data_IF_079555521949
#
_entry.id   IF_079555521949
#
_cell.length_a   1.000
_cell.length_b   1.000
_cell.length_c   1.000
_cell.angle_alpha   90.00
_cell.angle_beta   90.00
_cell.angle_gamma   90.00
#
_symmetry.space_group_name_H-M   'P 1'
#
loop_
_entity.id
_entity.type
_entity.pdbx_description
1 polymer ?
#
# COMPACT_ATOMS: atom_id res chain seq x y z
N UNK A 1 4.67 12.78 16.67
CA UNK A 1 4.11 11.63 15.64
C UNK A 1 4.70 10.45 15.41
N UNK A 2 3.84 9.17 15.39
CA UNK A 2 3.76 7.79 15.23
C UNK A 2 3.66 7.14 13.93
N UNK A 3 4.80 6.27 13.43
CA UNK A 3 4.42 5.44 12.47
C UNK A 3 3.90 4.23 13.01
N UNK A 4 2.76 3.85 11.83
CA UNK A 4 2.61 2.11 12.19
C UNK A 4 3.66 0.82 11.48
N UNK A 5 5.21 1.71 11.10
CA UNK A 5 6.12 0.71 10.47
C UNK A 5 7.04 1.06 11.61
N UNK A 6 7.94 -0.58 11.21
CA UNK A 6 9.00 -0.22 12.27
C UNK A 6 10.11 0.73 11.65
N UNK A 7 11.07 0.98 12.57
CA UNK A 7 12.12 1.88 11.85
C UNK A 7 13.42 1.17 10.72
N UNK A 8 13.12 0.39 10.58
CA UNK A 8 14.22 -0.32 9.41
C UNK A 8 13.76 -0.51 8.15
N UNK A 9 12.18 0.35 7.68
CA UNK A 9 11.40 -0.30 6.69
C UNK A 9 11.55 1.64 6.08
N UNK A 10 11.01 1.09 4.42
CA UNK A 10 11.61 2.41 3.95
C UNK A 10 10.25 3.34 3.88
N UNK A 11 8.83 2.61 4.69
CA UNK A 11 7.82 3.34 5.11
C UNK A 11 8.22 4.51 5.80
N UNK A 12 9.41 4.31 6.97
CA UNK A 12 9.56 4.85 7.98
C UNK A 12 10.43 6.31 7.51
N UNK A 13 11.37 5.72 6.17
CA UNK A 13 12.37 6.75 5.65
C UNK A 13 11.02 7.63 5.25
N UNK A 14 10.30 7.21 4.16
CA UNK A 14 9.15 7.86 4.11
C UNK A 14 8.89 9.27 4.93
N UNK A 15 8.34 8.87 6.33
CA UNK A 15 7.96 9.60 7.31
C UNK A 15 8.85 10.43 7.93
N UNK A 16 9.79 10.00 8.30
CA UNK A 16 11.34 10.86 8.25
C UNK A 16 11.30 11.79 7.56
N UNK A 17 11.28 11.36 6.38
CA UNK A 17 11.51 12.78 4.87
C UNK A 17 10.46 13.70 4.88
N UNK A 18 9.04 13.06 5.21
CA UNK A 18 7.93 14.36 5.87
C UNK A 18 8.52 15.30 6.34
N UNK A 19 9.12 15.14 8.01
CA UNK A 19 9.09 15.25 9.14
C UNK A 19 10.49 16.56 8.89
N UNK A 20 11.26 16.02 7.91
CA UNK A 20 12.58 16.87 7.69
C UNK A 20 11.86 18.45 6.48
N UNK A 21 10.73 17.90 5.81
CA UNK A 21 10.43 18.75 4.54
C UNK A 21 9.89 19.90 5.53
N UNK A 22 8.74 19.64 6.29
CA UNK A 22 7.72 20.48 7.28
C UNK A 22 9.15 21.31 8.22
N UNK A 23 9.99 20.40 8.86
CA UNK A 23 10.96 21.71 9.33
C UNK A 23 12.30 22.75 8.23
N UNK A 24 12.50 22.12 7.03
CA UNK A 24 12.75 22.90 6.04
C UNK A 24 11.62 23.85 5.57
N UNK A 25 10.42 23.33 5.04
CA UNK A 25 9.73 24.87 4.49
C UNK A 25 9.43 25.32 5.81
N UNK A 26 9.40 25.51 7.30
CA UNK A 26 8.95 26.10 8.04
C UNK A 26 10.20 26.79 8.90
N UNK A 27 11.68 26.70 8.21
CA UNK A 27 12.89 27.49 8.83
C UNK A 27 12.74 26.66 10.11
N UNK A 28 12.19 25.79 10.55
CA UNK A 28 12.56 25.19 12.32
C UNK A 28 11.14 25.45 13.16
N UNK A 29 10.14 26.47 12.28
CA UNK A 29 9.22 26.57 13.41
C UNK A 29 8.42 26.04 13.83
N UNK A 30 8.29 24.50 12.94
CA UNK A 30 7.50 23.49 13.01
C UNK A 30 8.58 22.30 12.88
N UNK A 31 8.47 21.53 13.73
CA UNK A 31 9.02 20.11 14.07
C UNK A 31 8.10 18.98 14.35
N UNK A 32 8.85 17.68 13.84
CA UNK A 32 7.55 16.55 14.04
C UNK A 32 8.75 15.37 14.58
N UNK A 33 8.59 15.57 16.25
CA UNK A 33 9.21 13.93 16.23
C UNK A 33 8.66 12.71 16.37
N UNK A 34 9.35 11.57 15.09
CA UNK A 34 9.38 10.68 14.53
C UNK A 34 9.32 9.51 15.32
N UNK A 35 8.47 8.73 15.45
CA UNK A 35 8.39 7.25 16.50
C UNK A 35 7.64 6.60 15.49
N UNK A 36 8.67 5.05 15.69
CA UNK A 36 8.61 3.73 14.80
C UNK A 36 7.06 3.26 15.17
N UNK A 37 6.65 1.92 14.66
CA UNK A 37 5.58 1.47 15.24
C UNK A 37 6.06 0.58 16.58
N UNK A 38 5.06 0.47 17.48
CA UNK A 38 5.10 0.45 18.86
C UNK A 38 5.55 0.95 20.31
N UNK A 39 6.31 1.89 19.68
CA UNK A 39 7.02 3.27 20.86
C UNK A 39 5.63 3.77 21.82
N UNK A 40 4.90 4.20 21.00
CA UNK A 40 3.52 4.43 22.13
C UNK A 40 2.55 3.63 22.76
N UNK A 41 1.64 3.52 21.22
CA UNK A 41 0.74 2.50 20.92
C UNK A 41 1.36 1.60 19.79
N UNK A 42 0.84 0.32 19.96
CA UNK A 42 0.41 -0.72 18.80
C UNK A 42 -0.28 -0.38 17.80
N UNK A 43 0.52 -0.50 16.68
CA UNK A 43 -0.11 -0.10 15.17
C UNK A 43 -1.49 0.35 14.72
N UNK A 44 -2.31 -0.80 15.08
CA UNK A 44 -3.70 -0.85 15.10
C UNK A 44 -4.59 -0.12 16.14
N UNK A 45 -3.86 0.46 17.38
CA UNK A 45 -4.25 1.23 17.90
C UNK A 45 -4.12 2.68 17.52
N UNK A 46 -3.22 2.93 16.47
CA UNK A 46 -2.66 4.14 16.04
C UNK A 46 -4.02 5.32 16.21
N UNK A 47 -5.02 5.11 14.74
CA UNK A 47 -6.26 6.20 14.95
C UNK A 47 -7.21 6.56 16.20
N UNK A 48 -6.93 5.44 17.18
CA UNK A 48 -7.92 6.02 18.33
C UNK A 48 -6.92 6.70 19.08
N UNK A 49 -5.54 6.36 19.45
CA UNK A 49 -4.81 7.55 20.26
C UNK A 49 -4.51 8.48 19.45
N UNK A 50 -4.57 8.65 17.83
CA UNK A 50 -4.39 10.11 17.62
C UNK A 50 -5.73 10.92 17.47
N UNK A 51 -6.76 10.78 17.52
CA UNK A 51 -8.39 10.63 18.07
C UNK A 51 -8.51 11.12 19.34
N UNK A 52 -7.73 10.75 20.40
CA UNK A 52 -7.47 10.81 21.69
C UNK A 52 -6.09 11.83 22.49
N UNK A 53 -5.77 12.14 21.49
CA UNK A 53 -4.14 12.89 21.33
C UNK A 53 -3.50 12.36 22.76
N UNK A 54 -3.09 10.98 22.38
CA UNK A 54 -2.33 10.60 23.04
C UNK A 54 -0.82 10.67 22.16
N UNK A 55 -1.19 10.63 20.89
CA UNK A 55 -0.11 11.48 20.09
C UNK A 55 -0.79 12.80 19.43
N UNK A 56 -0.22 13.24 18.77
CA UNK A 56 -0.47 14.80 18.00
C UNK A 56 -1.31 13.95 16.42
N UNK A 57 -0.31 12.96 15.87
CA UNK A 57 0.01 11.94 15.06
C UNK A 57 0.11 10.95 14.42
N UNK A 58 -0.08 10.65 13.08
CA UNK A 58 0.65 9.38 12.70
C UNK A 58 0.65 8.92 11.45
N UNK A 59 1.63 8.22 11.00
CA UNK A 59 1.65 7.79 9.70
C UNK A 59 1.24 6.23 9.23
N UNK A 60 0.15 6.05 8.56
CA UNK A 60 -0.69 4.83 8.82
C UNK A 60 -0.78 4.78 7.38
N UNK A 61 -1.89 3.25 7.26
CA UNK A 61 -2.35 3.51 6.13
C UNK A 61 -4.10 2.81 6.50
N UNK A 62 -4.88 3.67 5.35
CA UNK A 62 -6.61 3.46 5.97
C UNK A 62 -7.18 2.24 6.12
N UNK A 63 -6.50 0.90 5.61
CA UNK A 63 -7.09 0.14 5.40
C UNK A 63 -6.70 -0.91 6.56
N UNK A 64 -6.18 -0.44 7.90
CA UNK A 64 -6.07 -0.63 9.17
C UNK A 64 -7.40 -0.83 9.97
N UNK A 65 -8.38 0.32 9.26
CA UNK A 65 -9.58 0.73 10.20
C UNK A 65 -10.59 0.00 9.45
N UNK A 66 -10.72 -0.97 8.65
CA UNK A 66 -11.50 -1.82 7.99
C UNK A 66 -12.72 -2.61 9.29
N UNK A 67 -11.95 -2.36 10.15
CA UNK A 67 -12.55 -3.13 11.35
C UNK A 67 -13.51 -1.66 12.12
N UNK A 68 -13.46 -0.55 12.18
CA UNK A 68 -14.22 -0.09 12.20
C UNK A 68 -15.32 0.56 11.20
N UNK A 69 -15.10 0.45 9.71
CA UNK A 69 -15.90 0.75 8.95
C UNK A 69 -14.87 0.32 7.66
N UNK A 70 -15.65 -0.57 6.37
CA UNK A 70 -14.87 -1.12 5.80
C UNK A 70 -15.16 0.01 4.72
N UNK A 71 -15.38 0.80 4.58
CA UNK A 71 -14.93 2.04 3.76
C UNK A 71 -13.71 2.48 3.72
N UNK A 72 -12.93 2.48 4.45
CA UNK A 72 -11.46 2.85 5.04
C UNK A 72 -10.92 2.49 3.91
N UNK A 73 -10.76 1.19 3.26
CA UNK A 73 -10.22 0.44 2.25
C UNK A 73 -10.25 1.49 0.82
N UNK A 74 -11.18 1.99 0.95
CA UNK A 74 -10.91 2.89 -0.50
C UNK A 74 -10.23 4.23 -0.47
N UNK A 75 -10.19 4.39 0.66
CA UNK A 75 -8.89 5.87 0.53
C UNK A 75 -7.48 5.45 0.31
N UNK A 76 -7.28 4.34 0.41
CA UNK A 76 -6.02 3.48 0.47
C UNK A 76 -5.68 3.17 -1.18
N UNK A 77 -6.97 2.68 -1.73
CA UNK A 77 -6.72 2.04 -3.51
C UNK A 77 -7.32 1.31 -3.66
N UNK A 78 -7.60 0.10 -3.00
CA UNK A 78 -9.01 -0.47 -2.48
C UNK A 78 -8.13 -2.04 -3.10
N UNK A 79 -8.70 -3.00 -2.96
CA UNK A 79 -8.13 -3.96 -3.52
C UNK A 79 -8.39 -4.11 -4.82
N UNK A 80 -7.13 -4.87 -5.99
CA UNK A 80 -7.57 -4.42 -7.25
C UNK A 80 -6.98 -2.60 -8.19
N UNK A 81 -6.95 -2.11 -7.15
CA UNK A 81 -6.31 -0.77 -7.99
C UNK A 81 -7.25 0.33 -8.89
N UNK A 82 -8.27 0.88 -7.36
CA UNK A 82 -8.92 1.91 -7.94
C UNK A 82 -9.55 1.67 -9.67
N UNK A 83 -10.32 0.92 -9.99
CA UNK A 83 -10.71 0.95 -10.89
C UNK A 83 -9.86 1.02 -12.39
N UNK A 84 -8.71 0.91 -12.49
CA UNK A 84 -7.42 0.77 -13.03
C UNK A 84 -6.73 2.35 -13.30
N UNK A 85 -7.15 2.56 -11.98
CA UNK A 85 -6.39 4.50 -11.67
C UNK A 85 -4.97 3.46 -11.25
N UNK A 86 -3.78 4.74 -11.51
CA UNK A 86 -2.64 4.51 -11.54
C UNK A 86 -2.52 5.94 -10.29
N UNK A 87 -1.46 6.15 -9.54
CA UNK A 87 -1.33 6.78 -8.59
C UNK A 87 -1.71 8.42 -9.21
N UNK A 88 -1.35 8.80 -10.32
CA UNK A 88 -1.41 9.95 -10.49
C UNK A 88 -3.43 10.49 -10.55
N UNK A 89 -3.61 9.48 -11.36
CA UNK A 89 -5.37 9.78 -11.37
C UNK A 89 -5.84 9.40 -10.05
N UNK A 90 -5.26 8.49 -9.29
CA UNK A 90 -5.84 8.71 -7.69
C UNK A 90 -5.76 9.83 -6.96
N UNK A 91 -4.33 10.44 -7.43
CA UNK A 91 -3.71 12.32 -6.88
C UNK A 91 -4.99 13.10 -7.59
N UNK A 92 -5.72 12.44 -8.38
CA UNK A 92 -6.27 13.74 -8.88
C UNK A 92 -7.74 13.59 -8.67
N UNK A 93 -7.78 12.00 -8.63
CA UNK A 93 -9.44 12.18 -7.48
C UNK A 93 -9.68 12.59 -6.38
N UNK A 94 -8.17 12.56 -5.26
CA UNK A 94 -8.46 13.44 -4.76
C UNK A 94 -8.27 14.53 -4.45
N UNK A 95 -7.64 14.87 -5.33
CA UNK A 95 -7.13 16.95 -5.38
C UNK A 95 -8.87 17.35 -6.06
N UNK A 96 -9.38 16.87 -7.53
CA UNK A 96 -9.89 17.70 -7.97
C UNK A 96 -11.40 16.49 -8.34
N UNK A 97 -11.56 15.47 -7.88
CA UNK A 97 -12.63 14.76 -8.16
C UNK A 97 -13.34 14.44 -6.83
N UNK A 98 -13.16 15.41 -5.72
CA UNK A 98 -13.56 15.32 -4.13
C UNK A 98 -13.34 14.47 -3.39
N UNK A 99 -12.39 13.86 -3.95
CA UNK A 99 -11.85 12.65 -2.99
C UNK A 99 -11.24 12.76 -1.32
N UNK A 100 -10.56 14.29 -1.25
CA UNK A 100 -10.02 15.00 0.00
C UNK A 100 -11.19 14.98 0.86
N UNK A 101 -12.31 15.80 0.45
CA UNK A 101 -13.79 16.16 1.09
C UNK A 101 -14.20 14.93 1.72
N UNK A 102 -14.26 13.53 0.13
CA UNK A 102 -14.68 12.10 1.30
C UNK A 102 -14.37 11.73 2.21
N UNK A 103 -12.68 11.46 2.32
CA UNK A 103 -12.06 11.27 2.60
C UNK A 103 -12.01 11.70 4.47
N UNK A 104 -11.87 13.41 4.22
CA UNK A 104 -12.00 13.72 5.60
C UNK A 104 -13.84 13.66 6.16
N UNK A 105 -14.55 13.56 5.52
CA UNK A 105 -16.14 13.34 5.97
C UNK A 105 -16.22 11.75 6.28
N UNK A 106 -15.51 11.05 6.30
CA UNK A 106 -15.58 9.65 6.36
C UNK A 106 -14.69 9.70 7.92
N UNK A 107 -13.79 9.93 8.20
CA UNK A 107 -13.25 10.72 9.70
C UNK A 107 -14.19 11.24 10.34
N UNK A 108 -14.44 12.18 10.06
CA UNK A 108 -15.52 12.82 11.38
C UNK A 108 -16.87 12.78 11.35
N UNK A 109 -17.52 11.90 10.15
CA UNK A 109 -19.07 11.99 10.21
C UNK A 109 -19.14 10.36 10.24
N UNK A 110 -18.53 9.55 9.87
CA UNK A 110 -18.82 8.17 9.61
C UNK A 110 -18.16 7.17 10.95
N UNK A 111 -16.71 7.59 10.96
CA UNK A 111 -15.99 7.62 12.03
C UNK A 111 -16.31 8.26 13.36
N UNK A 112 -16.87 9.33 13.23
CA UNK A 112 -16.92 10.28 14.38
C UNK A 112 -15.62 10.42 15.14
N UNK A 113 -14.49 10.98 14.45
CA UNK A 113 -13.58 10.99 15.13
C UNK A 113 -12.74 12.50 14.90
N UNK A 114 -12.32 12.96 15.87
CA UNK A 114 -11.45 14.53 15.39
C UNK A 114 -10.12 14.03 14.85
N UNK A 115 -9.98 13.68 13.77
CA UNK A 115 -8.37 13.68 13.02
C UNK A 115 -9.08 14.41 11.41
N UNK A 116 -7.49 14.70 11.12
CA UNK A 116 -7.28 14.96 9.65
C UNK A 116 -6.85 14.38 9.25
N UNK A 117 -7.15 13.47 8.01
CA UNK A 117 -6.25 13.02 7.05
C UNK A 117 -5.88 13.67 5.87
N UNK A 118 -4.83 13.45 5.69
CA UNK A 118 -3.62 13.98 4.71
C UNK A 118 -3.01 12.77 3.74
N UNK A 119 -3.29 12.50 2.49
CA UNK A 119 -2.97 11.51 1.84
C UNK A 119 -1.79 11.51 1.69
N UNK A 120 -0.27 10.57 1.93
CA UNK A 120 1.20 10.28 1.47
C UNK A 120 1.20 9.04 1.21
N UNK A 121 2.80 8.42 0.91
CA UNK A 121 3.13 7.25 1.18
C UNK A 121 2.54 6.40 0.00
N UNK A 122 2.86 6.83 -1.48
CA UNK A 122 2.57 6.01 -2.56
C UNK A 122 3.59 4.73 -2.37
N UNK A 123 2.97 3.41 -1.83
CA UNK A 123 3.74 2.37 -1.14
C UNK A 123 2.91 0.91 -2.40
N UNK A 124 3.39 1.22 -3.87
CA UNK A 124 3.02 0.37 -4.51
C UNK A 124 3.29 0.42 -5.71
N UNK A 125 3.32 -0.33 -7.06
CA UNK A 125 2.06 -1.45 -7.13
C UNK A 125 3.03 -2.64 -6.18
N UNK A 126 2.63 -3.50 -5.44
CA UNK A 126 2.97 -4.67 -4.17
C UNK A 126 3.11 -5.61 -4.85
N UNK A 127 3.95 -6.52 -4.74
CA UNK A 127 4.14 -7.75 -4.56
C UNK A 127 2.90 -8.81 -4.36
N UNK A 128 2.64 -9.74 -4.94
CA UNK A 128 1.74 -10.68 -4.75
C UNK A 128 1.93 -11.27 -3.45
N UNK A 129 3.50 -11.73 -3.24
CA UNK A 129 3.77 -11.54 -1.71
C UNK A 129 4.69 -13.43 -1.98
N UNK A 130 5.09 -13.69 -0.72
CA UNK A 130 6.39 -15.06 -0.36
C UNK A 130 5.25 -15.87 0.06
N UNK A 131 5.80 -17.18 -0.51
CA UNK A 131 5.32 -18.26 -0.75
C UNK A 131 6.48 -19.62 -0.37
N UNK A 132 5.53 -20.77 1.08
CA UNK A 132 6.62 -21.57 1.06
C UNK A 132 6.77 -22.88 -0.39
N UNK A 133 5.87 -22.70 -1.25
CA UNK A 133 5.69 -23.47 -2.19
C UNK A 133 5.61 -23.09 -3.38
N UNK A 134 6.02 -23.47 -4.92
CA UNK A 134 5.36 -22.88 -5.98
C UNK A 134 4.03 -22.19 -5.97
N UNK A 135 3.38 -21.48 -6.32
CA UNK A 135 2.19 -21.50 -7.20
C UNK A 135 1.89 -21.21 -8.62
N UNK A 136 1.35 -22.53 -9.64
CA UNK A 136 0.72 -22.50 -10.58
C UNK A 136 -0.74 -21.61 -11.03
N UNK A 137 -1.44 -21.31 -10.47
CA UNK A 137 -2.74 -21.75 -10.41
C UNK A 137 -3.95 -21.09 -9.24
N UNK A 138 -4.61 -20.90 -9.63
CA UNK A 138 -5.36 -20.55 -8.24
C UNK A 138 -5.72 -21.31 -7.53
N UNK A 139 -5.68 -22.70 -7.52
CA UNK A 139 -6.07 -24.07 -6.72
C UNK A 139 -4.86 -24.33 -5.72
N UNK A 140 -3.75 -23.73 -6.39
CA UNK A 140 -2.47 -23.58 -5.34
C UNK A 140 -2.70 -22.82 -3.95
N UNK A 141 -3.56 -21.68 -4.04
CA UNK A 141 -3.92 -21.19 -3.00
C UNK A 141 -5.11 -21.77 -1.97
N UNK A 142 -5.43 -22.88 -2.30
CA UNK A 142 -6.49 -23.15 -1.09
C UNK A 142 -5.74 -23.73 0.07
N UNK A 143 -6.45 -23.53 1.36
CA UNK A 143 -6.25 -24.10 2.27
C UNK A 143 -4.81 -23.37 2.67
N UNK A 144 -3.98 -22.29 2.21
CA UNK A 144 -2.14 -21.82 2.30
C UNK A 144 -3.07 -20.86 2.94
N UNK A 145 -2.35 -20.73 4.65
CA UNK A 145 -2.48 -19.99 5.79
C UNK A 145 -1.11 -18.65 5.54
N UNK A 146 -1.87 -17.57 4.89
CA UNK A 146 -1.19 -16.43 4.47
C UNK A 146 -1.84 -15.39 5.42
N UNK A 147 -0.57 -14.72 5.66
CA UNK A 147 -0.62 -13.21 6.36
C UNK A 147 -1.36 -12.38 5.01
N UNK A 148 -2.68 -11.78 5.73
CA UNK A 148 -3.32 -10.73 4.55
C UNK A 148 -3.79 -9.89 6.04
N UNK A 149 -3.96 -8.60 5.52
CA UNK A 149 -4.63 -7.58 5.60
C UNK A 149 -5.94 -6.88 5.00
N UNK A 150 -6.75 -5.93 5.75
CA UNK A 150 -7.79 -4.83 4.67
C UNK A 150 -8.73 -6.14 4.36
N UNK A 151 -9.32 -5.46 3.28
CA UNK A 151 -10.60 -6.18 3.00
C UNK A 151 -10.10 -7.15 1.84
N UNK A 152 -8.26 -7.46 1.12
CA UNK A 152 -7.84 -7.96 0.90
C UNK A 152 -7.68 -9.37 1.20
N UNK A 153 -7.61 -9.79 2.67
CA UNK A 153 -7.66 -10.44 3.35
C UNK A 153 -9.27 -11.73 2.95
N UNK A 154 -10.36 -10.82 2.99
CA UNK A 154 -11.88 -11.06 2.63
C UNK A 154 -11.85 -11.82 1.40
N UNK A 155 -11.16 -11.44 0.33
CA UNK A 155 -10.94 -11.86 -1.20
C UNK A 155 -10.43 -13.19 -1.26
N UNK A 156 -9.09 -13.28 -0.94
CA UNK A 156 -8.01 -14.17 -0.67
C UNK A 156 -9.20 -15.08 0.73
N UNK A 157 -9.83 -15.07 1.13
CA UNK A 157 -10.85 -15.72 2.26
C UNK A 157 -11.88 -16.89 1.55
N UNK A 158 -12.13 -15.82 0.89
CA UNK A 158 -13.99 -16.08 -0.25
C UNK A 158 -12.81 -17.20 -1.29
N UNK A 159 -11.64 -16.93 -1.64
CA UNK A 159 -10.69 -17.66 -2.55
C UNK A 159 -10.15 -18.90 -2.31
N UNK A 160 -10.43 -19.46 -1.29
CA UNK A 160 -10.18 -20.64 -0.40
C UNK A 160 -8.54 -20.46 0.37
N UNK A 161 -7.85 -19.51 0.51
CA UNK A 161 -7.03 -19.04 1.09
C UNK A 161 -7.61 -18.96 2.50
N UNK A 162 -6.68 -19.42 3.68
CA UNK A 162 -7.00 -18.85 5.27
C UNK A 162 -6.10 -18.12 5.46
N UNK A 163 -6.69 -16.76 6.48
CA UNK A 163 -6.01 -15.44 6.00
C UNK A 163 -5.82 -15.56 7.79
N UNK A 164 -4.34 -14.67 7.84
CA UNK A 164 -4.22 -14.61 9.60
C UNK A 164 -3.93 -13.01 9.14
N UNK A 165 -4.24 -12.34 10.39
CA UNK A 165 -4.07 -10.62 10.03
C UNK A 165 -2.94 -10.49 11.25
N UNK A 166 -1.95 -9.87 10.84
CA UNK A 166 -0.69 -9.20 12.02
C UNK A 166 -0.27 -7.88 11.40
N UNK A 167 0.84 -7.50 12.05
CA UNK A 167 1.38 -6.43 12.07
C UNK A 167 2.66 -6.92 11.30
N UNK A 168 3.30 -5.70 10.63
CA UNK A 168 4.39 -6.13 9.87
C UNK A 168 5.47 -6.49 10.65
N UNK A 169 5.78 -6.34 11.78
CA UNK A 169 6.62 -6.79 12.73
C UNK A 169 6.82 -7.92 13.25
N UNK A 170 6.04 -8.93 13.57
CA UNK A 170 5.03 -9.87 13.63
C UNK A 170 5.44 -11.02 12.62
N UNK A 171 5.56 -10.52 11.38
CA UNK A 171 5.39 -11.50 9.78
C UNK A 171 6.73 -12.72 10.10
N UNK A 172 7.74 -12.23 10.07
CA UNK A 172 8.62 -13.01 10.21
C UNK A 172 9.19 -14.33 11.03
N UNK A 173 8.75 -13.43 12.19
CA UNK A 173 8.75 -14.75 13.70
C UNK A 173 7.59 -15.47 13.20
N UNK A 174 6.23 -15.34 13.06
CA UNK A 174 5.53 -16.16 12.86
C UNK A 174 5.95 -17.25 11.33
N UNK A 175 6.15 -16.87 10.58
CA UNK A 175 6.69 -17.52 9.60
C UNK A 175 7.67 -18.53 9.80
N UNK A 176 9.00 -18.08 10.99
CA UNK A 176 9.87 -19.12 11.27
C UNK A 176 9.38 -19.74 12.34
N UNK A 177 8.30 -19.86 12.70
CA UNK A 177 7.53 -21.28 13.45
C UNK A 177 6.49 -21.60 12.81
N UNK A 178 6.42 -21.48 11.74
CA UNK A 178 5.45 -22.24 10.81
C UNK A 178 3.73 -21.82 11.44
N UNK A 179 3.85 -20.55 11.42
CA UNK A 179 2.37 -20.22 11.68
C UNK A 179 1.45 -20.11 10.84
N UNK A 180 2.59 -19.34 9.24
CA UNK A 180 2.58 -19.00 8.61
C UNK A 180 2.80 -19.74 7.47
N UNK A 181 1.99 -20.01 5.91
CA UNK A 181 2.83 -20.58 4.75
C UNK A 181 3.21 -19.42 4.05
N UNK A 182 2.63 -18.07 3.81
CA UNK A 182 2.79 -17.24 2.91
C UNK A 182 2.47 -15.72 3.71
N UNK A 183 2.89 -14.80 3.04
CA UNK A 183 2.63 -13.41 3.40
C UNK A 183 2.98 -12.64 2.28
N UNK A 184 2.12 -11.25 2.35
CA UNK A 184 2.31 -10.03 1.50
C UNK A 184 2.55 -9.18 2.58
N UNK A 185 3.65 -8.12 2.18
CA UNK A 185 3.79 -7.21 2.77
C UNK A 185 3.77 -5.67 2.00
N UNK A 186 5.04 -5.38 0.98
CA UNK A 186 5.05 -4.73 0.11
C UNK A 186 5.38 -5.33 -0.83
N UNK A 187 6.43 -5.54 -0.77
CA UNK A 187 7.57 -6.01 -1.96
C UNK A 187 8.80 -5.33 -2.30
N UNK A 188 9.61 -5.70 -3.19
CA UNK A 188 11.24 -5.54 -3.08
C UNK A 188 12.06 -4.94 -1.96
N UNK A 189 12.22 -3.70 -2.31
CA UNK A 189 13.16 -3.26 -0.97
C UNK A 189 12.69 -2.95 0.66
N UNK A 190 11.49 -3.58 0.51
CA UNK A 190 10.50 -3.40 2.16
C UNK A 190 10.72 -4.79 2.20
N UNK A 191 10.38 -5.86 1.16
CA UNK A 191 10.32 -7.14 1.66
C UNK A 191 11.80 -7.79 1.99
N UNK A 192 12.72 -7.41 1.32
CA UNK A 192 14.18 -7.89 1.82
C UNK A 192 14.27 -7.50 3.39
N UNK A 193 14.04 -6.03 3.76
CA UNK A 193 14.87 -5.38 4.50
C UNK A 193 14.00 -5.70 6.02
N UNK A 194 12.18 -6.04 5.81
CA UNK A 194 11.84 -6.96 6.76
C UNK A 194 12.08 -8.50 7.30
N UNK A 195 13.00 -9.14 5.98
CA UNK A 195 13.08 -10.52 5.58
C UNK A 195 12.86 -11.96 5.57
N UNK A 196 12.02 -11.59 4.37
CA UNK A 196 11.25 -12.30 3.62
C UNK A 196 12.08 -13.94 2.97
N UNK A 197 12.96 -13.02 2.28
CA UNK A 197 14.29 -14.32 1.81
C UNK A 197 14.77 -15.15 2.65
N UNK A 198 14.72 -15.13 3.68
CA UNK A 198 15.80 -15.71 4.85
C UNK A 198 14.38 -17.18 5.65
N UNK A 199 13.02 -16.70 4.46
CA UNK A 199 12.23 -17.89 5.28
C UNK A 199 11.47 -18.63 4.23
N UNK A 200 11.59 -17.81 2.75
CA UNK A 200 10.58 -18.13 1.33
C UNK A 200 11.59 -17.94 0.19
N UNK A 201 11.42 -18.66 -0.82
CA UNK A 201 12.00 -18.40 -1.92
C UNK A 201 11.25 -18.42 -3.09
N UNK A 202 10.17 -18.40 -2.73
CA UNK A 202 9.17 -18.09 -3.86
C UNK A 202 8.58 -17.23 -3.67
N UNK A 203 8.56 -15.82 -4.98
CA UNK A 203 8.14 -14.29 -4.75
C UNK A 203 7.27 -14.02 -5.98
N UNK A 204 5.85 -14.15 -6.40
CA UNK A 204 5.21 -13.60 -7.00
C UNK A 204 4.95 -11.97 -7.49
N UNK A 205 4.96 -11.63 -8.43
CA UNK A 205 4.90 -10.41 -8.68
C UNK A 205 4.09 -10.29 -10.29
N UNK A 206 3.44 -9.19 -10.64
CA UNK A 206 2.43 -8.16 -9.60
C UNK A 206 1.06 -9.16 -8.60
N UNK A 207 1.13 -8.24 -7.68
CA UNK A 207 -0.19 -8.21 -6.63
C UNK A 207 -1.66 -7.53 -7.37
N UNK A 208 -2.37 -8.17 -7.41
CA UNK A 208 -3.42 -6.94 -8.16
C UNK A 208 -4.54 -6.80 -6.53
N UNK A 209 -3.56 -7.12 -5.38
CA UNK A 209 -4.43 -6.64 -4.69
C UNK A 209 -4.54 -4.99 -4.26
N UNK A 210 -3.03 -4.55 -4.21
CA UNK A 210 -2.62 -3.17 -4.04
C UNK A 210 -1.73 -2.58 -4.88
N UNK A 211 -2.09 -2.59 -6.00
CA UNK A 211 -2.05 -2.07 -7.43
C UNK A 211 -1.21 -0.53 -6.85
N UNK A 212 -2.24 0.14 -6.25
CA UNK A 212 -2.02 1.72 -6.20
C UNK A 212 -1.93 1.41 -4.50
N UNK A 213 -1.51 1.89 -3.41
CA UNK A 213 -1.26 2.22 -2.17
C UNK A 213 -1.05 3.47 -1.54
N UNK A 214 -1.65 3.98 -1.19
CA UNK A 214 -1.58 5.09 -1.04
C UNK A 214 -1.51 5.30 0.85
N UNK A 215 -1.04 5.41 1.78
CA UNK A 215 -0.51 5.51 2.68
C UNK A 215 -1.16 7.47 3.00
N UNK A 216 -1.67 7.69 4.90
CA UNK A 216 -2.07 8.26 4.99
C UNK A 216 -1.20 9.56 6.56
N UNK A 217 -1.23 10.56 6.65
CA UNK A 217 -0.95 11.31 7.69
C UNK A 217 -2.30 11.33 8.36
N UNK A 218 -2.37 11.16 9.91
CA UNK A 218 -3.67 11.37 10.87
C UNK A 218 -2.95 12.71 11.69
N UNK A 219 -4.01 13.90 11.26
CA UNK A 219 -3.25 14.64 12.59
C UNK A 219 -4.80 14.70 13.48
N UNK A 220 -4.21 14.97 14.76
CA UNK A 220 -5.11 15.26 15.59
C UNK A 220 -6.14 16.48 15.27
N UNK A 221 -7.11 16.59 15.60
CA UNK A 221 -8.24 17.75 15.19
C UNK A 221 -8.05 19.64 15.69
N UNK A 222 -7.82 19.40 17.01
CA UNK A 222 -7.36 20.22 18.15
C UNK A 222 -5.90 20.54 17.38
N UNK A 223 -4.79 20.04 17.33
CA UNK A 223 -3.38 20.31 16.66
C UNK A 223 -3.72 20.94 15.52
N UNK A 224 -4.53 20.35 14.81
CA UNK A 224 -4.83 20.95 13.44
C UNK A 224 -5.72 22.70 13.71
N UNK A 225 -6.48 22.39 13.91
CA UNK A 225 -7.10 23.74 14.61
C UNK A 225 -6.13 24.94 14.82
N UNK A 226 -5.24 24.40 16.21
CA UNK A 226 -4.15 25.39 16.96
C UNK A 226 -3.07 25.77 15.53
N UNK A 227 -2.87 25.04 14.68
CA UNK A 227 -1.56 25.84 13.73
C UNK A 227 -1.97 26.56 13.15
N UNK A 228 -1.28 27.52 12.27
CA UNK A 228 -1.30 28.61 11.68
C UNK A 228 -2.13 28.43 10.31
N UNK A 229 -2.87 29.09 9.31
CA UNK A 229 -3.06 28.81 7.85
C UNK A 229 -1.54 28.66 7.17
N UNK A 230 -0.30 29.08 7.31
CA UNK A 230 0.78 29.06 6.66
C UNK A 230 1.42 27.47 7.60
N UNK A 231 1.14 27.34 8.55
CA UNK A 231 1.54 26.05 8.91
C UNK A 231 0.93 24.42 8.39
N UNK A 232 -0.49 24.82 8.30
CA UNK A 232 -1.37 24.21 8.07
C UNK A 232 -1.18 23.60 5.89
N UNK A 233 -0.64 24.81 5.50
CA UNK A 233 -0.10 24.51 4.00
C UNK A 233 1.22 24.08 4.21
N UNK A 234 2.08 24.48 5.29
CA UNK A 234 3.42 23.63 4.89
C UNK A 234 3.42 22.17 4.94
N UNK A 235 2.26 21.89 6.13
CA UNK A 235 2.26 20.08 6.06
C UNK A 235 1.60 19.71 4.96
N UNK A 236 0.82 19.98 4.40
CA UNK A 236 0.04 19.72 2.71
C UNK A 236 0.81 19.83 2.37
N UNK A 237 1.82 20.90 1.61
CA UNK A 237 2.85 20.91 1.08
C UNK A 237 4.44 19.97 0.97
N UNK A 238 4.52 19.40 2.49
CA UNK A 238 5.85 18.73 2.45
C UNK A 238 4.87 17.19 2.23
N UNK A 239 3.63 16.83 2.20
CA UNK A 239 3.27 15.48 2.29
C UNK A 239 3.01 15.01 0.61
N UNK A 240 2.49 15.95 -0.42
CA UNK A 240 3.02 16.28 -1.66
C UNK A 240 4.28 16.04 -2.24
N UNK A 241 4.98 16.37 -1.87
CA UNK A 241 6.14 16.62 -2.04
C UNK A 241 7.00 15.10 -1.13
N UNK A 242 6.75 14.76 -0.36
CA UNK A 242 6.89 13.04 0.39
C UNK A 242 6.32 12.04 -0.15
N UNK A 243 5.07 12.88 -1.07
CA UNK A 243 4.60 11.38 -1.82
C UNK A 243 5.60 11.70 -3.26
N UNK A 244 5.75 12.43 -4.39
CA UNK A 244 6.04 12.92 -5.25
C UNK A 244 7.71 12.61 -5.43
N UNK A 245 8.33 12.89 -4.45
CA UNK A 245 10.27 12.53 -4.84
C UNK A 245 10.62 11.22 -3.98
N UNK A 246 9.76 10.77 -2.67
CA UNK A 246 10.24 9.65 -2.61
C UNK A 246 9.39 8.46 -3.39
N UNK A 247 8.91 8.76 -4.06
CA UNK A 247 8.03 7.54 -4.85
C UNK A 247 9.30 6.92 -5.80
N UNK A 248 10.29 7.94 -6.90
CA UNK A 248 10.90 7.19 -7.71
C UNK A 248 12.40 6.78 -7.48
N UNK A 249 12.80 7.86 -6.23
CA UNK A 249 13.41 7.22 -5.51
C UNK A 249 13.72 5.93 -5.02
N UNK A 250 12.29 5.14 -4.31
CA UNK A 250 11.95 3.84 -4.27
C UNK A 250 11.51 2.87 -5.10
N UNK A 251 11.25 3.61 -6.59
CA UNK A 251 11.06 2.35 -7.46
C UNK A 251 12.58 1.79 -7.84
N UNK A 252 13.56 2.59 -7.84
CA UNK A 252 14.74 2.72 -7.71
C UNK A 252 15.36 1.70 -6.83
N UNK A 253 15.08 1.32 -5.34
CA UNK A 253 15.29 0.60 -4.86
C UNK A 253 14.80 -0.71 -5.11
N UNK A 254 13.72 -0.59 -4.96
CA UNK A 254 12.66 -1.77 -5.73
C UNK A 254 13.79 -2.82 -6.72
N UNK A 255 13.73 -2.30 -7.74
CA UNK A 255 14.54 -2.51 -8.91
C UNK A 255 15.77 -3.28 -8.36
N UNK A 256 16.51 -2.74 -7.46
CA UNK A 256 18.01 -2.84 -7.31
C UNK A 256 17.77 -3.89 -6.31
N UNK A 257 16.45 -4.02 -5.42
CA UNK A 257 16.32 -5.13 -4.50
C UNK A 257 15.87 -6.52 -4.92
N UNK A 258 15.14 -6.27 -5.63
CA UNK A 258 14.56 -7.28 -6.97
C UNK A 258 15.91 -7.99 -7.58
N UNK A 259 16.92 -7.54 -8.22
CA UNK A 259 18.50 -7.60 -8.11
C UNK A 259 19.33 -8.17 -7.09
N UNK A 260 19.15 -8.05 -5.78
CA UNK A 260 19.57 -8.47 -4.83
C UNK A 260 18.77 -9.94 -4.72
N UNK A 261 17.62 -10.18 -4.69
CA UNK A 261 16.89 -11.32 -4.51
C UNK A 261 17.03 -12.02 -4.71
N UNK A 262 17.57 -11.91 -6.18
CA UNK A 262 17.78 -13.34 -7.38
C UNK A 262 19.38 -13.61 -7.41
N UNK A 263 20.13 -12.22 -7.30
CA UNK A 263 21.57 -12.82 -7.34
C UNK A 263 22.30 -13.28 -5.68
N UNK A 264 21.90 -12.80 -4.91
CA UNK A 264 22.26 -12.94 -3.34
C UNK A 264 21.66 -13.37 -2.50
N UNK A 265 20.51 -13.95 -2.84
CA UNK A 265 19.64 -14.56 -1.58
C UNK A 265 18.82 -15.94 -2.46
N UNK A 266 18.51 -15.92 -3.95
CA UNK A 266 18.51 -17.09 -4.47
C UNK A 266 17.35 -17.19 -4.40
N UNK A 267 16.68 -15.94 -4.85
CA UNK A 267 14.76 -15.99 -4.72
C UNK A 267 14.45 -16.65 -6.04
N UNK A 268 13.58 -16.89 -6.31
CA UNK A 268 12.55 -17.51 -7.01
C UNK A 268 11.53 -15.92 -7.34
N UNK A 269 11.95 -15.17 -8.56
CA UNK A 269 10.88 -14.35 -9.28
C UNK A 269 10.01 -14.83 -9.71
N UNK A 270 8.74 -14.76 -9.77
CA UNK A 270 8.12 -15.37 -10.09
C UNK A 270 6.87 -14.61 -10.91
N UNK A 271 6.43 -14.49 -11.92
CA UNK A 271 5.50 -14.43 -12.58
C UNK A 271 3.72 -14.77 -11.97
N UNK A 272 2.90 -13.80 -11.72
CA UNK A 272 1.17 -14.50 -10.67
C UNK A 272 1.19 -14.98 -11.86
N UNK A 273 0.29 -15.95 -11.42
CA UNK A 273 -0.91 -16.91 -12.42
C UNK A 273 -1.99 -15.73 -13.04
N UNK A 274 -2.20 -15.83 -14.45
CA UNK A 274 -3.29 -14.74 -14.89
C UNK A 274 -4.42 -15.17 -14.09
N UNK A 275 -5.22 -16.54 -14.00
CA UNK A 275 -6.25 -16.62 -13.80
C UNK A 275 -6.51 -16.29 -11.87
N UNK A 276 -5.15 -16.29 -11.28
CA UNK A 276 -4.79 -15.70 -10.01
C UNK A 276 -5.55 -14.46 -10.07
N UNK A 277 -4.77 -13.84 -10.93
CA UNK A 277 -5.26 -12.15 -10.89
C UNK A 277 -6.65 -11.46 -11.18
N UNK A 278 -6.99 -12.53 -11.97
CA UNK A 278 -8.59 -12.35 -12.63
C UNK A 278 -9.00 -12.36 -11.86
N UNK A 279 -9.40 -13.94 -10.67
CA UNK A 279 -10.40 -14.38 -10.08
C UNK A 279 -10.43 -13.54 -8.61
N UNK A 280 -9.00 -12.97 -8.30
CA UNK A 280 -8.92 -11.34 -7.50
C UNK A 280 -9.91 -10.45 -7.74
N UNK A 281 -10.08 -9.69 -9.03
CA UNK A 281 -10.31 -8.43 -9.16
C UNK A 281 -11.66 -8.86 -9.46
N UNK A 282 -12.02 -10.20 -9.98
CA UNK A 282 -13.86 -10.30 -9.98
C UNK A 282 -14.26 -10.79 -8.58
N UNK A 283 -13.65 -11.39 -7.38
CA UNK A 283 -14.20 -11.47 -6.17
C UNK A 283 -14.46 -10.51 -5.44
N UNK A 284 -13.19 -9.58 -5.70
CA UNK A 284 -13.00 -8.08 -5.36
C UNK A 284 -14.51 -7.18 -5.75
N UNK A 285 -14.89 -7.06 -6.97
CA UNK A 285 -16.20 -6.61 -7.65
C UNK A 285 -17.43 -6.89 -6.50
N UNK A 286 -17.26 -8.09 -6.94
CA UNK A 286 -18.33 -8.76 -6.10
C UNK A 286 -18.74 -8.62 -4.59
N UNK A 287 -17.51 -8.44 -3.83
CA UNK A 287 -17.48 -8.05 -2.36
C UNK A 287 -18.00 -6.59 -2.37
N UNK A 288 -17.56 -5.80 -2.93
CA UNK A 288 -17.95 -4.24 -3.21
C UNK A 288 -18.86 -4.08 -3.43
N UNK A 289 -19.59 -4.87 -4.55
CA UNK A 289 -20.92 -4.41 -5.05
C UNK A 289 -21.51 -4.59 -3.74
N UNK A 290 -21.69 -6.21 -2.93
CA UNK A 290 -22.10 -6.47 -1.61
C UNK A 290 -22.14 -5.29 -0.40
N UNK A 291 -21.05 -4.67 -0.43
CA UNK A 291 -20.79 -3.81 0.34
C UNK A 291 -21.48 -2.38 -0.01
N UNK A 292 -21.48 -1.96 -1.10
CA UNK A 292 -22.14 -0.76 -1.46
C UNK A 292 -23.57 -1.15 -1.53
N UNK A 293 -23.88 -2.11 -1.46
CA UNK A 293 -25.82 -2.31 -1.21
C UNK A 293 -25.93 -2.00 0.27
N UNK A 294 -25.05 -2.43 1.67
CA UNK A 294 -25.57 -2.28 2.28
C UNK A 294 -24.85 -0.90 3.51
N UNK A 295 -23.77 -0.48 2.97
CA UNK A 295 -23.13 0.79 3.41
C UNK A 295 -23.25 2.15 2.53
N UNK A 296 -24.15 2.84 2.65
CA UNK A 296 -24.64 4.46 1.44
C UNK A 296 -23.19 4.79 1.30
N UNK A 297 -22.35 5.08 2.70
CA UNK A 297 -21.14 6.13 2.73
C UNK A 297 -20.19 5.27 1.67
N UNK A 298 -20.06 3.77 1.79
CA UNK A 298 -18.86 3.16 1.03
C UNK A 298 -19.59 2.77 -0.66
N UNK A 299 -21.03 3.27 -0.36
CA UNK A 299 -21.40 3.50 -1.91
C UNK A 299 -20.94 4.24 -2.53
N UNK A 300 -21.15 5.84 -1.59
CA UNK A 300 -20.57 6.91 -1.93
C UNK A 300 -19.45 7.18 -2.70
N UNK A 301 -18.95 6.57 -2.04
CA UNK A 301 -17.09 6.68 -2.28
C UNK A 301 -16.47 6.16 -3.66
N UNK A 302 -17.00 4.90 -3.42
CA UNK A 302 -16.75 3.55 -4.49
C UNK A 302 -17.56 4.16 -5.95
N UNK A 303 -18.87 4.58 -6.08
CA UNK A 303 -19.34 5.49 -7.22
C UNK A 303 -18.62 6.48 -7.57
N UNK A 304 -18.22 7.63 -6.62
CA UNK A 304 -17.77 8.59 -7.12
C UNK A 304 -15.97 8.24 -7.74
N UNK A 305 -15.31 7.30 -6.94
CA UNK A 305 -14.24 7.13 -7.66
C UNK A 305 -14.32 6.31 -9.11
N UNK A 306 -15.16 5.84 -9.60
CA UNK A 306 -15.50 4.81 -10.54
C UNK A 306 -16.24 5.52 -11.52
N UNK A 307 -16.65 6.79 -10.78
CA UNK A 307 -17.63 8.17 -12.02
C UNK A 307 -15.99 9.11 -12.70
N UNK A 308 -14.88 8.98 -11.84
CA UNK A 308 -13.55 9.45 -11.92
C UNK A 308 -12.66 8.98 -13.35
N UNK A 309 -12.46 7.63 -12.74
CA UNK A 309 -12.15 6.14 -13.50
C UNK A 309 -12.27 6.15 -14.39
N UNK A 310 -14.00 6.12 -15.43
CA UNK A 310 -14.29 6.08 -16.32
C UNK A 310 -14.21 7.21 -17.23
N UNK A 311 -13.35 8.52 -16.72
CA UNK A 311 -12.80 9.64 -17.66
C UNK A 311 -11.60 9.25 -18.17
N UNK A 312 -10.99 9.37 -16.51
CA UNK A 312 -9.56 9.26 -17.17
C UNK A 312 -8.56 8.01 -17.55
N UNK A 313 -9.21 6.86 -17.40
CA UNK A 313 -8.23 5.64 -17.34
C UNK A 313 -8.75 4.79 -18.91
N UNK A 314 -10.10 5.58 -19.41
CA UNK A 314 -10.36 4.51 -20.84
C UNK A 314 -9.34 5.71 -22.07
N UNK A 315 -8.96 6.98 -22.08
CA UNK A 315 -8.26 8.33 -22.27
C UNK A 315 -7.24 7.73 -21.99
N UNK A 316 -6.25 7.34 -20.83
CA UNK A 316 -5.02 7.27 -20.83
C UNK A 316 -5.00 5.79 -20.89
N UNK A 317 -5.45 5.04 -21.71
CA UNK A 317 -5.71 3.52 -22.68
C UNK A 317 -5.25 3.71 -24.07
N UNK A 318 -5.90 4.66 -24.27
CA UNK A 318 -6.12 5.03 -25.57
C UNK A 318 -4.36 5.92 -26.72
N UNK A 319 -4.12 7.15 -25.26
CA UNK A 319 -3.06 7.94 -25.21
C UNK A 319 -2.21 7.45 -25.15
N UNK A 320 -1.80 6.71 -24.32
CA UNK A 320 -0.68 6.27 -23.21
C UNK A 320 0.27 4.87 -24.44
N UNK A 321 1.01 4.91 -24.44
CA UNK A 321 2.15 3.55 -25.28
C UNK A 321 1.91 2.41 -24.48
N UNK A 322 1.41 0.78 -24.53
CA UNK A 322 1.22 0.09 -23.88
C UNK A 322 3.04 -0.02 -23.12
N UNK A 323 3.54 0.36 -21.91
CA UNK A 323 4.82 0.21 -21.11
C UNK A 323 5.57 -1.19 -21.67
N UNK A 324 4.73 -2.34 -21.65
CA UNK A 324 6.00 -3.37 -21.73
C UNK A 324 6.04 -3.52 -23.77
N UNK A 325 5.61 -2.80 -24.48
CA UNK A 325 5.59 -2.81 -25.84
C UNK A 325 6.34 -2.09 -26.11
N UNK A 326 6.38 -0.65 -25.80
CA UNK A 326 8.13 -0.20 -26.03
C UNK A 326 9.17 -0.36 -24.96
N UNK A 327 8.94 -0.92 -23.68
CA UNK A 327 10.15 -1.37 -23.36
C UNK A 327 10.60 -2.74 -23.78
N UNK A 328 9.95 -3.43 -24.03
CA UNK A 328 10.66 -4.73 -24.76
C UNK A 328 11.60 -4.47 -25.74
N UNK A 329 11.64 -3.54 -26.46
CA UNK A 329 12.10 -2.67 -28.07
C UNK A 329 13.73 -2.64 -26.76
N UNK A 330 13.76 -2.32 -25.77
CA UNK A 330 15.25 -1.84 -25.69
C UNK A 330 15.49 -2.79 -24.42
N UNK A 331 14.72 -3.42 -23.39
CA UNK A 331 14.92 -3.87 -22.68
C UNK A 331 14.31 -5.57 -22.03
N UNK A 332 14.71 -6.53 -22.22
CA UNK A 332 13.82 -7.64 -22.14
C UNK A 332 13.90 -7.79 -20.73
N UNK A 333 12.97 -8.87 -20.53
CA UNK A 333 12.59 -8.64 -19.33
C UNK A 333 13.35 -10.15 -18.57
N UNK A 334 14.44 -10.20 -17.80
CA UNK A 334 15.08 -11.32 -17.59
C UNK A 334 14.62 -11.67 -16.34
N UNK A 335 13.73 -11.40 -15.64
CA UNK A 335 12.93 -11.63 -14.13
C UNK A 335 12.14 -12.55 -14.50
N UNK A 336 12.04 -13.79 -13.89
CA UNK A 336 11.60 -14.72 -14.06
C UNK A 336 11.83 -16.28 -15.35
N UNK A 337 13.41 -16.18 -15.97
CA UNK A 337 14.17 -17.10 -16.13
C UNK A 337 15.02 -17.70 -15.42
N UNK A 338 14.78 -19.12 -15.59
CA UNK A 338 16.19 -19.43 -14.89
C UNK A 338 17.60 -18.92 -15.16
N UNK A 339 18.20 -18.60 -13.85
CA UNK A 339 19.80 -18.18 -14.17
C UNK A 339 20.59 -18.83 -15.06
N UNK A 340 20.38 -20.24 -15.14
CA UNK A 340 21.31 -21.24 -15.88
C UNK A 340 21.15 -20.57 -17.46
N UNK A 341 20.11 -20.50 -18.02
CA UNK A 341 19.70 -19.85 -19.09
C UNK A 341 20.10 -18.33 -19.70
N UNK A 342 20.02 -17.81 -19.17
CA UNK A 342 20.69 -16.67 -19.45
C UNK A 342 22.62 -16.30 -19.64
N UNK A 343 22.89 -17.25 -19.38
CA UNK A 343 24.39 -16.75 -19.56
C UNK A 343 25.40 -17.28 -21.08
N UNK A 344 24.11 -17.18 -21.90
CA UNK A 344 24.71 -17.63 -23.34
C UNK A 344 24.25 -16.45 -24.35
N UNK A 345 24.14 -14.93 -23.83
CA UNK A 345 23.79 -13.69 -24.38
C UNK A 345 24.31 -12.49 -24.57
N UNK A 346 25.63 -12.34 -23.36
CA UNK A 346 26.92 -11.34 -23.20
C UNK A 346 27.73 -11.48 -23.90
N UNK A 347 28.20 -11.57 -25.19
CA UNK A 347 29.19 -11.25 -25.92
C UNK A 347 29.28 -10.08 -26.82
#
# INVERSE_FOLDING_TARGET
>A
MQAAWPASLTLYENFTYFADRVGKLSAGMLTIDTMPAGQVVPPFELLDAVSRRVVDGSHSWAGYWTGKDRTAILFTGGPGGTFGMDFIDVMGWLHHGGGLELYQEFYTKVLKLDVVPIPILPSGPQAFGWFNRPITNLNDLKGLKCRQTGLAAEVWKELGMTVVNMPGGEIIPAAQRGVIDCAEWVGGVEDIRLGFQNVWKFHYSPGVHENVTIGELLINGEVWRALSAQHQEIIKSAARDAFIVWWPKWQKQNAEALTEMREKYGVQLLRTPGDVLRAFLEKWDEIAAREAAQNPFFKKVWDSQRDYASVVVPAKRFYFPPYSFVASIYWPEDFGADPASTSKGRG
#
